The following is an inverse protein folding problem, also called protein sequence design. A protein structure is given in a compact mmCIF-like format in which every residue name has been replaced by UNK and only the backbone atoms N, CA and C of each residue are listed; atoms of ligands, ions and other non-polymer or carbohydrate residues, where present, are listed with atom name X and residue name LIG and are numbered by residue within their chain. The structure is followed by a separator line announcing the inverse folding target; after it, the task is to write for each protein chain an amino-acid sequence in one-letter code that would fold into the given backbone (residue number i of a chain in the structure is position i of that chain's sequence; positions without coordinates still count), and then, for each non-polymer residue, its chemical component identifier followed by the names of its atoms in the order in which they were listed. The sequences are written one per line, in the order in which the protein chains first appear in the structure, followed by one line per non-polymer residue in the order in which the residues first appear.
data_IF_430939891558
#
_entry.id   IF_430939891558
#
_cell.length_a   1.000
_cell.length_b   1.000
_cell.length_c   1.000
_cell.angle_alpha   90.00
_cell.angle_beta   90.00
_cell.angle_gamma   90.00
#
_symmetry.space_group_name_H-M   'P 1'
#
loop_
_entity.id
_entity.type
_entity.pdbx_description
1 polymer ?
#
# COMPACT_ATOMS: atom_id res chain seq x y z
N UNK A 1 9.01 -27.85 -2.60
CA UNK A 1 9.50 -26.63 -2.10
C UNK A 1 8.78 -25.62 -3.00
N UNK A 2 7.51 -25.27 -2.37
CA UNK A 2 6.69 -24.43 -3.49
C UNK A 2 6.95 -23.27 -4.04
N UNK A 3 7.41 -23.16 -4.68
CA UNK A 3 7.82 -21.56 -5.33
C UNK A 3 5.87 -20.42 -5.39
N UNK A 4 6.34 -19.72 -4.47
CA UNK A 4 5.84 -18.81 -4.00
C UNK A 4 5.42 -18.19 -5.31
N UNK A 5 4.39 -17.94 -6.15
CA UNK A 5 4.40 -17.28 -7.43
C UNK A 5 4.74 -15.91 -7.53
N UNK A 6 5.40 -15.74 -8.54
CA UNK A 6 5.93 -14.11 -8.55
C UNK A 6 4.95 -13.35 -8.33
N UNK A 7 5.23 -12.45 -8.03
CA UNK A 7 4.45 -10.99 -7.50
C UNK A 7 4.26 -10.34 -9.31
N UNK A 8 3.64 -9.94 -9.88
CA UNK A 8 2.90 -9.13 -10.69
C UNK A 8 3.31 -7.98 -10.89
N UNK A 9 4.53 -7.54 -11.80
CA UNK A 9 4.86 -6.11 -11.90
C UNK A 9 3.91 -5.49 -13.32
N UNK A 10 4.01 -4.24 -12.84
CA UNK A 10 3.11 -3.38 -14.31
C UNK A 10 2.49 -2.12 -12.86
N UNK A 11 1.32 -1.64 -13.95
CA UNK A 11 0.37 -0.66 -13.72
C UNK A 11 -0.79 -1.09 -13.09
N UNK A 12 -0.89 -0.32 -11.54
CA UNK A 12 -1.84 -0.74 -10.74
C UNK A 12 -2.82 0.47 -10.31
N UNK A 13 -3.66 0.12 -9.72
CA UNK A 13 -4.60 0.79 -8.88
C UNK A 13 -4.80 0.08 -7.76
N UNK A 14 -4.37 0.71 -6.43
CA UNK A 14 -4.29 0.07 -5.43
C UNK A 14 -5.55 0.72 -4.52
N UNK A 15 -6.46 -0.66 -4.36
CA UNK A 15 -7.51 -0.54 -3.57
C UNK A 15 -7.31 -1.06 -1.75
N UNK A 16 -7.72 0.36 -1.31
CA UNK A 16 -7.60 -0.12 0.61
C UNK A 16 -9.07 -1.07 0.46
N UNK A 17 -8.60 -2.30 1.77
CA UNK A 17 -9.45 -3.54 1.73
C UNK A 17 -8.38 -3.94 3.21
N UNK A 18 -9.17 -4.87 4.21
CA UNK A 18 -8.49 -5.82 5.21
C UNK A 18 -7.99 -7.01 4.88
N UNK A 19 -7.51 -7.52 5.52
CA UNK A 19 -7.62 -9.26 5.44
C UNK A 19 -8.51 -9.80 5.79
N UNK A 20 -9.25 -9.22 6.76
CA UNK A 20 -10.41 -10.02 7.26
C UNK A 20 -11.69 -9.82 6.29
N UNK A 21 -11.93 -8.62 5.51
CA UNK A 21 -12.73 -8.24 4.42
C UNK A 21 -11.47 -7.79 3.00
N UNK A 22 -11.25 -8.91 2.48
CA UNK A 22 -10.73 -8.59 1.45
C UNK A 22 -11.20 -7.97 -0.22
N UNK A 23 -12.71 -8.36 -0.11
CA UNK A 23 -13.86 -7.63 -1.11
C UNK A 23 -15.25 -7.42 -0.50
N UNK A 24 -15.30 -5.95 0.23
CA UNK A 24 -16.07 -5.01 0.75
C UNK A 24 -16.98 -4.88 -0.17
N UNK A 25 -16.81 -5.36 -1.38
CA UNK A 25 -18.06 -5.11 -2.71
C UNK A 25 -17.81 -3.96 -3.31
N UNK A 26 -19.17 -3.27 -3.94
CA UNK A 26 -19.21 -1.92 -5.18
C UNK A 26 -18.51 -0.64 -3.95
N UNK A 27 -17.56 -0.22 -4.78
CA UNK A 27 -16.89 1.24 -4.25
C UNK A 27 -15.93 0.52 -3.32
N UNK A 28 -15.70 1.80 -2.52
CA UNK A 28 -14.05 1.67 -1.68
C UNK A 28 -13.38 3.05 -2.19
N UNK A 29 -12.21 2.47 -1.54
CA UNK A 29 -11.19 3.96 -1.69
C UNK A 29 -9.73 3.83 -2.30
N UNK A 30 -8.73 3.82 -3.24
CA UNK A 30 -7.71 3.77 -3.57
C UNK A 30 -7.06 5.06 -3.38
N UNK A 31 -5.76 4.30 -3.31
CA UNK A 31 -4.11 5.26 -2.98
C UNK A 31 -4.33 6.13 -4.07
N UNK A 32 -4.09 7.26 -3.98
CA UNK A 32 -4.67 8.70 -4.76
C UNK A 32 -3.08 9.85 -4.40
N UNK A 33 -2.45 9.75 -5.58
CA UNK A 33 -1.38 10.59 -5.58
C UNK A 33 -2.04 12.36 -5.00
N UNK A 34 -1.02 12.98 -4.93
CA UNK A 34 -0.89 14.33 -5.26
C UNK A 34 0.15 15.15 -5.12
N UNK A 35 0.09 16.22 -4.67
CA UNK A 35 1.86 17.07 -5.22
C UNK A 35 3.03 16.52 -4.82
N UNK A 36 4.09 16.63 -5.11
CA UNK A 36 4.97 16.26 -4.51
C UNK A 36 5.58 16.49 -2.98
N UNK A 37 5.74 15.59 -2.49
CA UNK A 37 5.89 15.80 -0.66
C UNK A 37 5.20 15.62 0.49
N UNK A 38 3.72 15.55 -0.54
CA UNK A 38 2.26 15.45 -0.12
C UNK A 38 1.87 14.44 0.36
N UNK A 39 1.42 14.17 1.46
CA UNK A 39 0.89 13.10 1.42
C UNK A 39 -0.23 12.04 0.73
N UNK A 40 -0.18 10.77 0.45
CA UNK A 40 -0.48 9.72 -0.69
C UNK A 40 -2.06 9.75 0.03
N UNK A 41 -3.06 10.46 -0.39
CA UNK A 41 -4.28 10.21 0.17
C UNK A 41 -5.45 9.10 -0.20
N UNK A 42 -6.19 8.42 0.03
CA UNK A 42 -7.46 7.88 -0.58
C UNK A 42 -8.36 8.42 -1.39
N UNK A 43 -9.12 8.30 -2.26
CA UNK A 43 -10.23 8.46 -3.16
C UNK A 43 -11.12 7.43 -3.73
N UNK A 44 -12.35 7.59 -3.89
CA UNK A 44 -13.23 6.84 -4.52
C UNK A 44 -12.74 6.58 -5.90
N UNK A 45 -12.97 5.78 -6.49
CA UNK A 45 -13.07 5.36 -7.97
C UNK A 45 -14.34 6.63 -8.63
N UNK A 46 -13.67 7.31 -9.14
CA UNK A 46 -14.58 8.27 -9.85
C UNK A 46 -13.51 8.91 -11.00
N UNK A 47 -13.65 9.56 -12.21
CA UNK A 47 -13.26 9.75 -13.17
C UNK A 47 -12.34 11.06 -12.84
N UNK A 48 -12.91 11.67 -11.92
CA UNK A 48 -11.82 12.84 -11.12
C UNK A 48 -10.45 12.61 -10.59
N UNK A 49 -10.25 11.27 -10.09
CA UNK A 49 -9.07 11.15 -9.66
C UNK A 49 -8.73 9.81 -10.43
N UNK A 50 -9.24 9.09 -11.30
CA UNK A 50 -8.49 8.10 -12.09
C UNK A 50 -7.26 8.42 -12.52
N UNK A 51 -6.88 9.64 -12.99
CA UNK A 51 -5.35 10.15 -13.43
C UNK A 51 -4.27 10.30 -12.26
N UNK A 52 -4.67 10.17 -10.94
CA UNK A 52 -3.86 10.51 -9.81
C UNK A 52 -4.23 8.85 -9.12
N UNK A 53 -5.13 7.69 -9.76
CA UNK A 53 -4.82 6.51 -8.87
C UNK A 53 -3.95 5.60 -9.47
N UNK A 54 -3.34 5.64 -10.25
CA UNK A 54 -1.98 4.97 -11.12
C UNK A 54 -1.12 5.13 -10.24
N UNK A 55 -0.45 3.32 -10.12
CA UNK A 55 0.95 3.34 -9.75
C UNK A 55 1.81 2.25 -10.61
N UNK A 56 2.96 2.67 -10.95
CA UNK A 56 3.72 1.22 -11.40
C UNK A 56 4.73 0.62 -10.31
N UNK A 57 4.24 -0.76 -10.12
CA UNK A 57 4.78 -1.18 -8.80
C UNK A 57 6.02 -2.55 -10.13
N UNK A 58 7.75 -2.06 -9.65
CA UNK A 58 8.56 -2.20 -10.30
C UNK A 58 9.33 -3.59 -9.10
N UNK A 59 10.09 -4.35 -9.59
CA UNK A 59 11.12 -4.99 -8.86
C UNK A 59 12.42 -4.89 -8.91
N UNK A 60 12.61 -4.57 -7.93
CA UNK A 60 14.35 -4.57 -7.33
C UNK A 60 14.87 -5.73 -8.14
N UNK A 61 16.50 -5.03 -9.34
CA UNK A 61 16.97 -6.70 -9.72
C UNK A 61 17.39 -7.39 -8.63
N UNK A 62 17.99 -7.35 -7.64
CA UNK A 62 18.14 -8.22 -6.76
C UNK A 62 18.23 -8.85 -5.47
N UNK A 63 16.78 -7.95 -5.01
CA UNK A 63 15.92 -8.29 -4.07
C UNK A 63 14.96 -8.88 -4.11
N UNK A 64 13.79 -9.85 -3.11
CA UNK A 64 12.55 -9.80 -3.40
C UNK A 64 11.83 -8.63 -2.67
N UNK A 65 12.24 -7.36 -3.30
CA UNK A 65 11.24 -5.95 -3.09
C UNK A 65 10.95 -4.84 -4.01
N UNK A 66 10.47 -4.46 -4.09
CA UNK A 66 9.67 -3.89 -4.96
C UNK A 66 9.28 -2.04 -5.10
N UNK A 67 9.06 -1.59 -5.67
CA UNK A 67 8.86 0.03 -5.47
C UNK A 67 7.52 0.46 -6.33
N UNK A 68 7.12 1.24 -5.53
CA UNK A 68 5.65 1.96 -5.78
C UNK A 68 5.70 3.36 -7.05
N UNK A 69 5.83 3.28 -7.47
CA UNK A 69 5.87 4.80 -8.60
C UNK A 69 4.93 5.32 -8.85
N UNK A 70 4.85 6.71 -8.62
CA UNK A 70 3.37 7.39 -8.98
C UNK A 70 3.46 7.30 -10.61
N UNK A 71 2.63 6.98 -11.52
CA UNK A 71 2.43 6.88 -12.38
C UNK A 71 1.43 7.85 -13.15
N UNK A 72 0.41 8.77 -12.38
CA UNK A 72 -0.47 9.69 -12.77
C UNK A 72 -0.17 10.65 -13.51
N UNK A 73 -0.91 11.76 -14.28
CA UNK A 73 -0.72 12.87 -15.05
C UNK A 73 -0.01 13.90 -13.98
N UNK A 74 1.86 13.85 -14.23
CA UNK A 74 1.98 15.46 -13.85
C UNK A 74 3.77 14.98 -14.29
N UNK A 75 4.32 15.87 -14.48
CA UNK A 75 5.84 15.56 -14.93
C UNK A 75 6.75 15.51 -13.34
N UNK A 76 6.37 14.36 -13.31
CA UNK A 76 7.09 13.55 -11.88
C UNK A 76 7.66 12.53 -12.35
N UNK A 77 9.11 12.66 -12.70
CA UNK A 77 9.60 11.44 -13.50
C UNK A 77 10.54 10.50 -11.85
N UNK A 78 10.10 10.18 -11.76
CA UNK A 78 10.76 9.19 -10.45
C UNK A 78 9.87 9.24 -9.05
N UNK A 79 9.02 10.08 -9.05
CA UNK A 79 8.34 9.51 -7.63
C UNK A 79 7.74 9.01 -7.08
N UNK A 80 7.50 8.38 -5.83
CA UNK A 80 6.90 6.92 -5.47
C UNK A 80 6.72 7.13 -4.00
N UNK A 81 5.59 5.78 -3.47
CA UNK A 81 5.48 5.91 -2.28
C UNK A 81 7.33 5.54 -0.97
N UNK A 82 7.33 6.76 -0.62
CA UNK A 82 8.37 7.18 0.77
C UNK A 82 7.68 7.51 2.00
N UNK A 83 8.75 7.71 2.92
CA UNK A 83 8.15 8.11 4.64
C UNK A 83 9.02 8.45 5.31
N UNK A 84 8.93 8.94 6.48
CA UNK A 84 10.42 9.58 7.08
C UNK A 84 10.63 8.49 8.46
N UNK A 85 10.01 7.76 8.90
CA UNK A 85 9.99 6.91 9.77
C UNK A 85 9.26 5.97 9.71
N UNK A 86 9.23 4.34 10.42
CA UNK A 86 8.80 3.28 10.70
C UNK A 86 7.44 3.57 11.69
N UNK A 87 7.58 4.88 12.43
CA UNK A 87 6.85 4.57 13.38
C UNK A 87 5.52 4.82 12.71
N UNK A 88 4.43 4.35 13.88
CA UNK A 88 3.08 4.27 13.37
C UNK A 88 2.31 5.75 13.28
N UNK A 89 1.49 5.57 12.09
CA UNK A 89 0.79 7.37 11.52
C UNK A 89 1.78 8.01 11.12
N UNK A 90 2.73 7.48 10.69
CA UNK A 90 4.00 7.78 9.70
C UNK A 90 3.20 8.33 8.25
N UNK A 91 2.97 9.36 7.61
CA UNK A 91 2.38 9.71 6.60
C UNK A 91 3.06 9.17 5.24
N UNK A 92 2.58 7.74 4.57
CA UNK A 92 3.01 7.98 2.96
C UNK A 92 2.88 9.03 2.40
N UNK A 93 4.18 9.48 1.45
CA UNK A 93 4.20 10.83 0.77
C UNK A 93 4.63 10.37 -0.33
N UNK A 94 4.62 11.33 -1.15
CA UNK A 94 5.34 11.04 -2.74
C UNK A 94 6.34 12.07 -2.30
N UNK A 95 7.64 11.00 -2.83
CA UNK A 95 8.80 11.71 -2.99
C UNK A 95 9.60 10.32 -3.61
N UNK A 96 11.26 10.54 -3.52
CA UNK A 96 12.30 8.96 -3.65
C UNK A 96 11.53 7.90 -2.94
N UNK A 97 11.28 6.64 -4.13
CA UNK A 97 10.95 5.56 -4.16
C UNK A 97 11.36 4.70 -2.46
N UNK A 98 11.15 4.39 -1.73
CA UNK A 98 11.33 3.22 -0.78
C UNK A 98 10.92 2.29 -1.64
N UNK A 99 12.00 0.85 -0.42
CA UNK A 99 11.38 -0.27 -1.03
C UNK A 99 10.01 -0.87 -0.02
N UNK A 100 9.40 -2.12 -0.76
CA UNK A 100 8.62 -2.57 -0.02
C UNK A 100 8.58 -4.08 -0.25
N UNK A 101 8.14 -4.93 0.75
CA UNK A 101 7.33 -5.83 0.04
C UNK A 101 6.14 -6.48 0.12
N UNK A 102 5.47 -7.12 -0.88
CA UNK A 102 4.04 -7.35 -1.36
C UNK A 102 4.04 -8.87 -1.08
N UNK A 103 3.32 -9.56 0.29
CA UNK A 103 3.12 -10.43 1.07
C UNK A 103 1.34 -10.36 0.89
N UNK A 104 1.31 -11.76 -0.39
CA UNK A 104 -0.12 -12.56 -0.99
C UNK A 104 -0.94 -12.89 0.20
N UNK A 105 -2.07 -12.52 0.88
CA UNK A 105 -2.49 -12.91 2.19
C UNK A 105 -3.31 -14.47 1.68
N UNK A 106 -2.92 -15.55 2.27
CA UNK A 106 -3.54 -16.70 2.34
C UNK A 106 -4.64 -16.88 2.24
N UNK A 107 -5.36 -17.65 0.82
CA UNK A 107 -6.49 -17.61 0.08
C UNK A 107 -7.47 -16.45 0.08
N UNK A 108 -6.19 -15.64 -0.62
CA UNK A 108 -7.39 -14.32 -1.07
C UNK A 108 -6.63 -13.58 -2.32
N UNK A 109 -6.72 -12.42 -3.07
CA UNK A 109 -6.25 -11.83 -3.64
C UNK A 109 -5.39 -10.57 -3.76
N UNK A 110 -5.20 -9.95 -2.30
CA UNK A 110 -5.25 -9.31 -1.73
C UNK A 110 -4.02 -9.27 -1.00
N UNK A 111 -2.81 -7.89 -1.36
CA UNK A 111 -1.55 -8.15 -0.49
C UNK A 111 -1.18 -7.36 0.51
N UNK A 112 -0.32 -7.92 1.43
CA UNK A 112 -0.05 -6.73 2.63
C UNK A 112 1.04 -6.46 2.66
N UNK A 113 1.57 -4.91 2.17
CA UNK A 113 2.48 -4.10 1.52
C UNK A 113 3.46 -3.93 3.17
N UNK A 114 4.21 -3.97 3.09
CA UNK A 114 5.16 -3.93 3.79
C UNK A 114 6.51 -2.92 3.70
N UNK A 115 6.98 -1.85 4.36
CA UNK A 115 8.08 -1.44 4.30
C UNK A 115 9.44 -2.06 4.66
N UNK A 116 10.40 -2.21 4.01
CA UNK A 116 11.66 -2.81 4.21
C UNK A 116 12.39 -2.18 5.15
N UNK A 117 13.37 -2.99 6.34
CA UNK A 117 13.91 -2.44 7.40
C UNK A 117 13.21 -2.50 8.59
N UNK A 118 11.95 -2.62 8.68
CA UNK A 118 10.80 -2.75 9.67
C UNK A 118 11.77 -3.47 11.11
N UNK A 119 11.58 -3.18 12.45
CA UNK A 119 12.39 -4.14 13.18
C UNK A 119 11.58 -4.94 13.52
N UNK A 120 12.37 -6.26 14.09
CA UNK A 120 11.47 -7.06 14.80
C UNK A 120 10.01 -7.08 15.98
N UNK A 121 9.34 -7.62 15.51
CA UNK A 121 7.70 -7.20 16.79
C UNK A 121 6.49 -7.48 15.93
N UNK A 122 6.05 -5.80 16.27
CA UNK A 122 4.97 -5.62 15.67
C UNK A 122 4.58 -5.60 14.32
N UNK A 123 3.74 -6.07 13.60
CA UNK A 123 3.69 -5.91 12.07
C UNK A 123 3.70 -4.60 11.53
N UNK A 124 4.60 -4.33 10.62
CA UNK A 124 4.63 -2.82 10.28
C UNK A 124 4.08 -2.94 8.68
N UNK A 125 3.06 -2.15 8.57
CA UNK A 125 2.22 -2.02 7.23
C UNK A 125 1.93 -0.77 6.49
N UNK A 126 1.49 -1.14 5.29
CA UNK A 126 0.99 0.25 4.70
C UNK A 126 -0.35 0.15 5.48
N UNK A 127 -0.98 1.05 6.02
CA UNK A 127 -2.66 1.72 6.22
C UNK A 127 -3.16 2.71 5.91
N UNK A 128 -4.19 2.59 6.11
CA UNK A 128 -5.02 4.16 5.96
C UNK A 128 -5.45 4.17 7.45
N UNK A 129 -5.29 5.72 7.83
CA UNK A 129 -5.82 6.56 8.25
C UNK A 129 -6.78 7.67 8.39
N UNK A 130 -7.70 8.21 9.25
CA UNK A 130 -8.84 9.26 8.64
C UNK A 130 -7.79 10.88 9.13
N UNK A 131 -7.72 11.27 8.18
CA UNK A 131 -7.05 12.42 9.37
C UNK A 131 -7.70 13.82 8.47
N UNK A 132 -8.52 14.50 9.30
CA UNK A 132 -9.50 15.24 8.90
C UNK A 132 -10.81 14.93 7.60
N UNK A 133 -11.05 14.05 8.45
CA UNK A 133 -12.03 13.10 7.32
C UNK A 133 -11.34 12.89 5.62
N UNK A 134 -10.50 12.37 5.31
CA UNK A 134 -9.29 12.08 4.16
C UNK A 134 -8.86 11.23 4.61
N UNK A 135 -9.09 10.02 3.92
CA UNK A 135 -7.82 8.67 4.41
C UNK A 135 -6.75 8.79 3.77
N UNK A 136 -5.82 9.36 4.75
CA UNK A 136 -4.47 9.26 4.49
C UNK A 136 -3.67 7.67 4.30
N UNK A 137 -2.58 7.45 3.63
CA UNK A 137 -1.80 6.44 4.11
C UNK A 137 -0.32 6.36 5.31
N UNK A 138 -0.55 5.48 5.51
CA UNK A 138 0.49 5.87 6.85
C UNK A 138 0.87 4.35 7.00
N UNK A 139 1.81 4.48 7.81
CA UNK A 139 2.86 3.34 8.27
C UNK A 139 1.86 2.61 9.43
N UNK A 140 1.40 1.66 9.56
CA UNK A 140 0.63 1.19 11.10
C UNK A 140 1.82 -0.13 11.38
N UNK A 141 1.49 0.08 12.81
CA UNK A 141 2.10 -0.91 13.71
C UNK A 141 1.38 -1.94 14.74
N UNK A 142 1.11 -3.05 13.95
CA UNK A 142 0.14 -3.97 14.76
C UNK A 142 0.40 -4.89 15.68
N UNK A 143 -0.22 -4.64 16.72
CA UNK A 143 0.25 -6.21 17.39
C UNK A 143 -0.15 -7.26 17.29
N UNK A 144 0.01 -8.61 17.19
CA UNK A 144 -0.64 -9.67 17.63
C UNK A 144 -1.66 -9.93 18.26
N UNK A 145 -2.73 -10.11 18.23
CA UNK A 145 -3.62 -10.01 19.13
C UNK A 145 -3.10 -11.16 19.92
N UNK A 146 -4.19 -10.53 21.48
CA UNK A 146 -4.43 -11.75 22.76
C UNK A 146 -4.50 -13.31 22.28
N UNK A 147 -4.70 -13.80 22.53
CA UNK A 147 -5.23 -15.61 22.66
C UNK A 147 -6.42 -15.50 22.34
N UNK A 148 -7.51 -14.18 23.17
CA UNK A 148 -8.93 -14.22 22.46
C UNK A 148 -9.51 -13.83 21.34
N UNK A 149 -8.42 -13.39 20.88
CA UNK A 149 -8.73 -12.57 19.39
C UNK A 149 -7.37 -12.79 18.34
N UNK A 150 -7.44 -14.22 17.43
CA UNK A 150 -6.39 -14.96 17.00
C UNK A 150 -6.00 -14.43 15.76
N UNK A 151 -7.23 -13.83 15.39
CA UNK A 151 -7.54 -13.38 13.80
C UNK A 151 -6.74 -11.60 13.63
N UNK A 152 -5.36 -11.88 13.68
CA UNK A 152 -4.39 -10.77 13.08
C UNK A 152 -5.37 -10.19 12.21
N UNK A 153 -5.98 -9.06 12.08
CA UNK A 153 -6.62 -8.04 10.77
C UNK A 153 -5.80 -7.08 10.23
N UNK A 154 -5.03 -7.18 9.11
CA UNK A 154 -4.48 -6.15 9.21
C UNK A 154 -4.75 -5.54 7.38
N UNK A 155 -4.06 -3.83 7.38
CA UNK A 155 -4.45 -3.47 6.28
C UNK A 155 -4.02 -4.12 4.87
N UNK A 156 -5.11 -4.22 3.98
CA UNK A 156 -4.34 -4.84 2.62
C UNK A 156 -4.75 -4.07 1.39
N UNK A 157 -4.14 -4.84 0.18
CA UNK A 157 -4.30 -3.92 -0.71
C UNK A 157 -4.73 -4.83 -1.98
N UNK A 158 -6.13 -4.44 -2.45
CA UNK A 158 -6.65 -5.07 -3.90
C UNK A 158 -5.50 -4.65 -5.34
N UNK A 159 -5.07 -5.05 -6.02
CA UNK A 159 -4.26 -4.65 -7.21
C UNK A 159 -5.07 -4.96 -8.25
N UNK A 160 -5.90 -3.67 -8.90
CA UNK A 160 -6.13 -4.07 -10.26
C UNK A 160 -5.49 -3.57 -11.57
N UNK A 161 -5.40 -4.04 -12.53
CA UNK A 161 -4.58 -3.28 -13.45
C UNK A 161 -5.25 -1.94 -14.36
N UNK A 162 -4.11 -1.64 -14.51
CA UNK A 162 -4.58 -0.06 -14.80
C UNK A 162 -4.30 0.01 -15.91
#
# INVERSE_FOLDING_TARGET
MTLQPAFPEGRFRLRAVTTSDPNPGVGGVFATGSDPSEPVTTAPDSPRFADRQTWHIVKNKDENTYKIHYAGQTPHPKEGFTYASLDSGTPITLGAPKDFTFELWPGTDVYVIRPVGAPPGPETVVGVRDVDSTGTLVIERIFPGTPTSPKLDLPAWKLYPA
#
